data_IF_558268256811
#
_entry.id   IF_558268256811
#
_cell.length_a   1.000
_cell.length_b   1.000
_cell.length_c   1.000
_cell.angle_alpha   90.00
_cell.angle_beta   90.00
_cell.angle_gamma   90.00
#
_symmetry.space_group_name_H-M   'P 1'
#
loop_
_entity.id
_entity.type
_entity.pdbx_description
1 polymer ?
#
# COMPACT_ATOMS: atom_id res chain seq x y z
N UNK A 1 8.12 -11.68 8.98
CA UNK A 1 8.21 -10.74 8.06
C UNK A 1 7.98 -11.24 6.86
N UNK A 2 7.36 -9.96 6.33
CA UNK A 2 6.62 -9.56 4.70
C UNK A 2 7.82 -10.16 3.49
N UNK A 3 8.50 -11.14 3.43
CA UNK A 3 8.82 -11.83 2.25
C UNK A 3 8.17 -11.63 1.03
N UNK A 4 6.99 -11.26 0.89
CA UNK A 4 6.68 -11.10 -0.44
C UNK A 4 6.75 -9.48 -0.76
N UNK A 5 6.32 -8.60 -0.28
CA UNK A 5 7.10 -7.02 -0.16
C UNK A 5 8.55 -7.07 -0.18
N UNK A 6 9.64 -7.69 0.21
CA UNK A 6 10.77 -7.39 0.34
C UNK A 6 11.53 -8.06 -1.07
N UNK A 7 10.26 -8.89 -1.69
CA UNK A 7 10.52 -9.49 -2.56
C UNK A 7 9.80 -8.51 -3.97
N UNK A 8 8.89 -7.70 -3.76
CA UNK A 8 8.45 -6.74 -4.51
C UNK A 8 9.34 -5.70 -4.51
N UNK A 9 9.93 -5.04 -3.61
CA UNK A 9 10.60 -4.21 -3.51
C UNK A 9 12.09 -4.31 -4.24
N UNK A 10 12.56 -5.40 -4.51
CA UNK A 10 13.12 -5.74 -5.76
C UNK A 10 13.09 -5.50 -6.68
N UNK A 11 12.04 -5.20 -7.64
CA UNK A 11 11.49 -4.74 -8.49
C UNK A 11 11.17 -3.73 -8.59
N UNK A 12 11.82 -2.76 -9.43
CA UNK A 12 11.62 -1.45 -9.65
C UNK A 12 10.37 -0.93 -9.95
N UNK A 13 9.20 -1.74 -10.63
CA UNK A 13 8.27 -1.53 -11.01
C UNK A 13 7.18 -1.10 -9.99
N UNK A 14 7.33 -2.12 -8.79
CA UNK A 14 6.67 -2.93 -7.99
C UNK A 14 7.01 -1.77 -7.16
N UNK A 15 8.44 -1.47 -6.57
CA UNK A 15 9.45 -0.59 -5.70
C UNK A 15 8.33 0.88 -5.87
N UNK A 16 8.44 1.25 -6.90
CA UNK A 16 7.34 2.26 -7.28
C UNK A 16 6.45 2.72 -7.20
N UNK A 17 5.58 1.84 -7.55
CA UNK A 17 4.18 1.74 -6.75
C UNK A 17 4.45 1.24 -5.35
N UNK A 18 5.09 0.55 -4.76
CA UNK A 18 4.97 0.58 -3.37
C UNK A 18 5.15 2.02 -2.75
N UNK A 19 5.99 2.50 -3.20
CA UNK A 19 6.49 3.95 -2.05
C UNK A 19 5.77 4.73 -2.50
N UNK A 20 4.87 5.16 -3.67
CA UNK A 20 3.83 5.69 -3.74
C UNK A 20 2.27 5.52 -2.94
N UNK A 21 2.82 4.16 -2.53
CA UNK A 21 1.43 3.80 -1.95
C UNK A 21 1.71 4.12 0.03
N UNK A 22 3.04 3.93 0.26
CA UNK A 22 3.23 4.63 1.36
C UNK A 22 2.85 5.92 1.97
N UNK A 23 3.39 6.99 0.49
CA UNK A 23 3.60 8.16 1.06
C UNK A 23 1.63 8.42 0.72
N UNK A 24 0.73 7.96 0.45
CA UNK A 24 -0.99 8.06 -0.07
C UNK A 24 -1.23 7.70 1.44
N UNK A 25 -1.22 6.44 1.49
CA UNK A 25 -1.33 5.42 3.40
C UNK A 25 -0.80 6.60 4.38
N UNK A 26 0.39 7.62 4.75
CA UNK A 26 0.89 8.11 5.11
C UNK A 26 0.08 9.52 5.25
N UNK A 27 -0.21 9.84 4.16
CA UNK A 27 -1.07 11.28 4.39
C UNK A 27 -2.06 11.08 4.84
N UNK A 28 -2.69 9.90 4.51
CA UNK A 28 -4.34 9.47 5.15
C UNK A 28 -4.34 9.20 6.45
N UNK A 29 -3.09 8.67 7.02
CA UNK A 29 -3.22 8.54 8.64
C UNK A 29 -3.00 10.05 9.00
N UNK A 30 -2.21 10.48 8.81
CA UNK A 30 -1.73 11.79 9.46
C UNK A 30 -1.80 13.45 8.56
N UNK A 31 -2.71 13.43 7.92
CA UNK A 31 -3.44 14.58 7.29
C UNK A 31 -5.05 14.68 6.79
N UNK A 32 -5.43 13.54 6.17
CA UNK A 32 -6.55 13.22 6.25
C UNK A 32 -7.87 13.13 7.64
N UNK A 33 -8.82 13.90 7.45
CA UNK A 33 -9.78 13.55 8.04
C UNK A 33 -10.82 12.29 7.94
N UNK A 34 -10.98 11.85 6.91
CA UNK A 34 -11.69 10.65 6.19
C UNK A 34 -11.37 9.33 6.84
N UNK A 35 -12.86 8.52 7.02
CA UNK A 35 -12.53 7.53 7.77
C UNK A 35 -12.00 6.48 7.40
N UNK A 36 -12.01 6.35 5.49
CA UNK A 36 -11.82 5.44 4.78
C UNK A 36 -11.37 6.12 3.22
N UNK A 37 -10.10 5.31 2.84
CA UNK A 37 -9.32 5.99 1.67
C UNK A 37 -10.15 4.74 0.85
N UNK A 38 -10.57 5.29 -0.40
CA UNK A 38 -10.93 4.73 -1.86
C UNK A 38 -9.91 4.55 -2.78
N UNK A 39 -9.14 3.24 -3.02
CA UNK A 39 -8.65 3.07 -4.47
C UNK A 39 -9.52 3.04 -5.76
N UNK A 40 -8.51 3.68 -6.82
CA UNK A 40 -9.43 2.86 -8.06
C UNK A 40 -9.40 1.24 -8.23
N UNK A 41 -10.08 0.99 -9.34
CA UNK A 41 -9.73 -0.32 -9.64
C UNK A 41 -8.21 -0.66 -10.27
N UNK A 42 -8.06 -1.55 -9.12
CA UNK A 42 -7.35 -2.34 -9.31
C UNK A 42 -6.89 -4.12 -9.50
N UNK A 43 -6.16 -4.30 -10.12
CA UNK A 43 -5.74 -5.80 -10.75
C UNK A 43 -5.39 -6.42 -9.49
N UNK A 44 -5.67 -7.96 -9.53
CA UNK A 44 -5.97 -8.71 -8.09
C UNK A 44 -4.15 -8.78 -7.17
N UNK A 45 -3.35 -8.32 -8.23
CA UNK A 45 -1.86 -8.66 -7.90
C UNK A 45 -1.49 -7.18 -6.91
N UNK A 46 -1.97 -5.86 -7.56
CA UNK A 46 -1.70 -4.65 -7.09
C UNK A 46 -2.51 -4.59 -5.78
N UNK A 47 -3.87 -5.16 -5.47
CA UNK A 47 -4.72 -5.20 -4.23
C UNK A 47 -4.12 -6.19 -3.49
N UNK A 48 -3.75 -7.28 -3.56
CA UNK A 48 -2.17 -7.77 -2.74
C UNK A 48 -1.38 -7.01 -1.94
N UNK A 49 -0.61 -6.40 -3.24
CA UNK A 49 0.28 -5.04 -2.95
C UNK A 49 -0.36 -4.32 -1.79
N UNK A 50 -1.73 -3.45 -2.11
CA UNK A 50 -1.89 -2.46 -1.52
C UNK A 50 -2.35 -3.15 0.18
N UNK A 51 -3.12 -4.90 0.35
CA UNK A 51 -3.11 -5.30 1.70
C UNK A 51 -1.63 -5.45 2.43
N UNK A 52 -0.89 -5.61 2.06
CA UNK A 52 0.37 -6.39 2.29
C UNK A 52 0.91 -4.64 2.99
N UNK A 53 0.76 -3.63 2.08
CA UNK A 53 1.57 -2.30 3.19
C UNK A 53 0.43 -2.17 3.94
N UNK A 54 -1.03 -1.98 3.96
CA UNK A 54 -2.40 -1.56 4.81
C UNK A 54 -1.62 -2.72 5.51
N UNK A 55 -1.60 -3.61 5.79
CA UNK A 55 -1.20 -4.50 6.95
C UNK A 55 -0.24 -4.17 7.85
N UNK A 56 1.03 -3.67 7.06
CA UNK A 56 2.16 -2.50 7.68
C UNK A 56 2.03 -1.37 8.68
N UNK A 57 1.10 -0.68 7.96
CA UNK A 57 0.00 0.70 9.08
C UNK A 57 -1.01 0.11 9.98
N UNK A 58 -1.12 -0.98 9.98
CA UNK A 58 -2.42 -1.71 11.24
C UNK A 58 -3.82 -1.25 10.50
N UNK A 59 -3.43 -0.84 9.15
CA UNK A 59 -5.11 -0.29 8.80
C UNK A 59 -5.79 -1.45 8.84
N UNK A 60 -7.61 -1.27 8.43
CA UNK A 60 -8.47 -2.54 7.63
C UNK A 60 -8.55 -2.60 6.39
N UNK A 61 -8.81 -3.36 5.67
CA UNK A 61 -8.66 -3.24 4.49
C UNK A 61 -9.83 -4.84 3.82
#
# INVERSE_FOLDING_TARGET
PNEFLLKALNLPTDRRFILKLDQELTHFIQESNEPTLVFPPMNPYQRRLVHHVADYFTLLH
#
